data_IF_808803973047
#
_entry.id   IF_808803973047
#
_cell.length_a   1.000
_cell.length_b   1.000
_cell.length_c   1.000
_cell.angle_alpha   90.00
_cell.angle_beta   90.00
_cell.angle_gamma   90.00
#
_symmetry.space_group_name_H-M   'P 1'
#
loop_
_entity.id
_entity.type
_entity.pdbx_description
1 polymer ?
#
# COMPACT_ATOMS: atom_id res chain seq x y z
N UNK A 1 31.70 11.38 -2.30
CA UNK A 1 31.45 10.42 -2.86
C UNK A 1 29.94 10.77 -3.15
N UNK A 2 29.58 10.87 -4.24
CA UNK A 2 28.11 10.78 -4.83
C UNK A 2 27.17 9.48 -4.79
N UNK A 3 27.03 8.94 -3.32
CA UNK A 3 26.15 7.97 -3.74
C UNK A 3 24.80 8.27 -4.39
N UNK A 4 24.45 7.59 -5.81
CA UNK A 4 23.14 7.96 -6.50
C UNK A 4 22.15 7.23 -5.75
N UNK A 5 21.84 8.13 -4.97
CA UNK A 5 20.08 7.50 -4.13
C UNK A 5 19.40 7.59 -5.26
N UNK A 6 18.80 6.55 -4.87
CA UNK A 6 17.39 6.40 -6.20
C UNK A 6 16.35 7.23 -5.94
N UNK A 7 16.25 8.16 -6.36
CA UNK A 7 14.31 9.48 -6.25
C UNK A 7 13.74 8.37 -6.45
N UNK A 8 12.97 8.30 -5.39
CA UNK A 8 11.83 7.54 -5.39
C UNK A 8 10.38 8.52 -5.51
N UNK A 9 9.27 8.36 -5.94
CA UNK A 9 8.47 9.48 -6.65
C UNK A 9 8.10 10.40 -5.11
N UNK A 10 7.87 11.35 -5.12
CA UNK A 10 7.47 12.21 -4.42
C UNK A 10 5.69 12.05 -3.37
N UNK A 11 5.04 11.22 -4.12
CA UNK A 11 4.14 11.18 -3.83
C UNK A 11 4.46 9.72 -3.01
N UNK A 12 5.60 9.01 -2.74
CA UNK A 12 6.18 7.17 -1.67
C UNK A 12 7.14 8.28 -0.76
N UNK A 13 6.97 7.46 0.03
CA UNK A 13 8.22 8.06 1.02
C UNK A 13 9.13 7.08 0.57
N UNK A 14 10.01 8.03 0.57
CA UNK A 14 11.64 7.71 -0.22
C UNK A 14 12.62 7.35 1.02
N UNK A 15 11.97 8.53 1.78
CA UNK A 15 12.75 8.40 3.36
C UNK A 15 12.84 7.03 4.21
N UNK A 16 11.38 6.78 4.30
CA UNK A 16 10.92 5.31 4.36
C UNK A 16 11.86 4.56 3.31
N UNK A 17 11.67 3.94 2.15
CA UNK A 17 12.12 3.51 1.54
C UNK A 17 13.20 3.33 1.39
N UNK A 18 14.13 4.15 1.93
CA UNK A 18 15.74 4.06 1.91
C UNK A 18 16.21 3.75 3.14
N UNK A 19 15.54 4.29 3.98
CA UNK A 19 15.56 3.37 5.25
C UNK A 19 15.08 2.11 5.67
N UNK A 20 14.35 1.27 5.08
CA UNK A 20 13.90 -0.12 5.33
C UNK A 20 14.96 -0.60 4.72
N UNK A 21 15.51 -0.60 3.32
CA UNK A 21 16.16 -1.03 1.72
C UNK A 21 17.58 -0.63 2.36
N UNK A 22 17.87 0.48 2.92
CA UNK A 22 19.43 0.42 3.07
C UNK A 22 20.18 0.58 1.76
N UNK A 23 20.07 1.33 0.65
CA UNK A 23 20.19 1.12 -0.66
C UNK A 23 19.92 -0.06 -1.68
N UNK A 24 19.03 -0.91 -0.53
CA UNK A 24 19.08 -2.52 -1.89
C UNK A 24 17.93 -2.38 -2.70
N UNK A 25 18.23 -2.15 -4.08
CA UNK A 25 17.85 -1.75 -4.90
C UNK A 25 17.00 -2.98 -5.48
N UNK A 26 17.55 -4.12 -5.55
CA UNK A 26 16.85 -5.69 -5.76
C UNK A 26 16.09 -6.13 -4.89
N UNK A 27 15.93 -5.73 -3.26
CA UNK A 27 14.91 -6.23 -2.81
C UNK A 27 13.82 -5.09 -3.20
N UNK A 28 13.87 -3.96 -3.00
CA UNK A 28 12.82 -2.41 -3.31
C UNK A 28 11.99 -3.22 -5.03
N UNK A 29 13.23 -3.61 -5.79
CA UNK A 29 12.72 -3.69 -7.08
C UNK A 29 11.70 -5.11 -6.90
N UNK A 30 12.12 -6.20 -5.86
CA UNK A 30 10.98 -7.69 -5.72
C UNK A 30 10.13 -6.95 -4.52
N UNK A 31 10.21 -6.55 -3.45
CA UNK A 31 9.17 -5.89 -3.17
C UNK A 31 7.98 -5.50 -4.25
N UNK A 32 8.16 -4.47 -4.82
CA UNK A 32 7.35 -3.58 -5.59
C UNK A 32 6.90 -4.81 -7.02
N UNK A 33 7.47 -5.31 -6.97
CA UNK A 33 6.74 -6.37 -8.07
C UNK A 33 5.53 -7.16 -7.21
N UNK A 34 6.06 -7.65 -6.55
CA UNK A 34 5.34 -8.42 -5.57
C UNK A 34 3.89 -7.64 -5.64
N UNK A 35 3.92 -6.31 -4.53
CA UNK A 35 2.93 -5.91 -4.56
C UNK A 35 2.25 -5.32 -5.54
N UNK A 36 2.69 -4.89 -6.69
CA UNK A 36 2.05 -4.90 -7.73
C UNK A 36 0.91 -6.54 -8.29
N UNK A 37 1.35 -7.01 -8.39
CA UNK A 37 1.14 -8.51 -8.58
C UNK A 37 -0.05 -9.03 -7.74
N UNK A 38 0.05 -8.64 -6.71
CA UNK A 38 -0.59 -8.88 -5.51
C UNK A 38 -1.70 -7.74 -5.17
N UNK A 39 -1.94 -6.43 -5.72
CA UNK A 39 -2.61 -5.30 -5.26
C UNK A 39 -4.51 -5.19 -5.42
N UNK A 40 -3.94 -6.07 -6.42
CA UNK A 40 -5.68 -6.36 -6.49
C UNK A 40 -6.08 -7.68 -6.08
N UNK A 41 -5.55 -8.65 -5.58
CA UNK A 41 -6.11 -9.21 -4.88
C UNK A 41 -6.46 -8.72 -3.74
N UNK A 42 -5.52 -8.07 -2.87
CA UNK A 42 -5.60 -7.65 -1.50
C UNK A 42 -6.94 -6.66 -1.62
N UNK A 43 -6.87 -6.07 -2.31
CA UNK A 43 -8.13 -4.81 -3.24
C UNK A 43 -9.60 -5.53 -3.09
N UNK A 44 -9.72 -6.86 -3.66
CA UNK A 44 -10.60 -7.96 -3.84
C UNK A 44 -11.23 -8.25 -2.48
N UNK A 45 -10.29 -8.33 -1.48
CA UNK A 45 -10.38 -9.10 -0.51
C UNK A 45 -10.70 -8.55 0.32
N UNK A 46 -10.34 -7.03 0.44
CA UNK A 46 -11.09 -6.07 1.17
C UNK A 46 -12.29 -5.66 0.77
N UNK A 47 -12.64 -5.53 -0.44
CA UNK A 47 -13.97 -5.23 -0.96
C UNK A 47 -14.83 -6.27 -1.09
N UNK A 48 -14.39 -7.93 -0.71
CA UNK A 48 -15.48 -8.78 -0.51
C UNK A 48 -15.62 -8.44 0.75
N UNK A 49 -15.09 -8.21 1.99
CA UNK A 49 -15.55 -7.78 3.26
C UNK A 49 -16.31 -6.66 3.40
N UNK A 50 -15.92 -5.53 2.76
CA UNK A 50 -16.91 -4.22 2.99
C UNK A 50 -18.15 -4.90 2.18
N UNK A 51 -18.44 -5.22 1.26
CA UNK A 51 -19.84 -6.04 0.24
C UNK A 51 -20.79 -7.06 1.15
N UNK A 52 -20.04 -8.20 1.96
CA UNK A 52 -20.23 -9.19 2.73
C UNK A 52 -21.13 -8.30 4.37
N UNK A 53 -20.63 -7.17 4.44
CA UNK A 53 -21.49 -7.02 5.43
C UNK A 53 -20.73 -7.37 6.82
N UNK A 54 -19.43 -7.93 6.25
CA UNK A 54 -18.83 -8.55 7.96
C UNK A 54 -17.23 -7.76 8.30
N UNK A 55 -17.75 -6.84 8.99
CA UNK A 55 -16.46 -5.99 9.91
C UNK A 55 -15.08 -6.25 10.18
N UNK A 56 -15.29 -8.05 10.93
CA UNK A 56 -14.08 -8.59 11.07
C UNK A 56 -13.32 -8.99 9.88
N UNK A 57 -14.26 -9.45 8.74
CA UNK A 57 -13.25 -10.17 7.22
C UNK A 57 -12.81 -8.93 6.49
N UNK A 58 -13.36 -7.88 6.57
CA UNK A 58 -13.14 -5.94 6.04
C UNK A 58 -11.78 -5.62 6.95
N UNK A 59 -11.64 -5.80 8.29
CA UNK A 59 -10.68 -5.70 9.57
C UNK A 59 -9.09 -6.61 9.08
N UNK A 60 -9.50 -7.95 9.21
CA UNK A 60 -8.63 -9.00 9.02
C UNK A 60 -7.92 -8.65 7.89
N UNK A 61 -8.53 -7.88 6.40
CA UNK A 61 -8.20 -7.48 5.27
C UNK A 61 -7.28 -6.79 5.29
N UNK A 62 -7.80 -5.38 5.40
CA UNK A 62 -7.49 -4.24 5.95
C UNK A 62 -5.95 -4.12 6.44
N UNK A 63 -5.78 -5.06 7.74
CA UNK A 63 -4.53 -5.70 8.32
C UNK A 63 -3.63 -6.13 7.68
N UNK A 64 -3.70 -7.10 6.73
CA UNK A 64 -2.94 -7.33 5.98
C UNK A 64 -2.24 -6.79 4.62
N UNK A 65 -3.17 -5.74 4.55
CA UNK A 65 -2.90 -4.67 3.54
C UNK A 65 -1.68 -3.89 3.99
N UNK A 66 -1.79 -3.49 5.16
CA UNK A 66 -1.34 -2.12 5.79
C UNK A 66 0.21 -2.39 5.69
N UNK A 67 1.03 -3.73 5.83
CA UNK A 67 2.20 -3.51 5.91
C UNK A 67 2.58 -3.59 4.50
N UNK A 68 1.89 -4.10 3.28
CA UNK A 68 1.96 -4.21 2.28
C UNK A 68 2.24 -2.92 1.30
N UNK A 69 1.06 -1.86 2.10
CA UNK A 69 1.52 -0.33 1.73
C UNK A 69 2.79 0.08 2.22
N UNK A 70 3.24 -0.33 3.31
CA UNK A 70 4.31 0.56 4.52
C UNK A 70 5.22 -0.09 3.31
N UNK A 71 5.27 -1.40 2.80
CA UNK A 71 6.66 -1.54 2.22
C UNK A 71 6.90 -0.91 0.75
N UNK A 72 5.96 -0.43 0.39
CA UNK A 72 5.82 0.47 -1.06
C UNK A 72 6.44 2.03 -0.87
N UNK A 73 6.65 2.86 0.31
CA UNK A 73 6.29 3.60 1.18
C UNK A 73 5.16 4.58 0.73
N UNK A 74 3.64 4.03 0.66
CA UNK A 74 2.83 4.41 1.49
C UNK A 74 2.17 4.43 2.87
N UNK A 75 3.24 5.27 3.22
CA UNK A 75 3.05 5.42 4.80
C UNK A 75 2.10 6.60 5.14
N UNK A 76 1.22 7.34 3.96
CA UNK A 76 0.07 8.13 4.37
C UNK A 76 -1.01 7.08 4.55
N UNK A 77 -0.95 6.05 3.14
CA UNK A 77 -2.25 5.34 3.23
C UNK A 77 -1.92 4.20 4.19
N UNK A 78 -0.82 4.08 4.72
CA UNK A 78 -0.85 3.01 5.82
C UNK A 78 -1.56 3.51 7.15
N UNK A 79 -1.31 4.75 7.22
CA UNK A 79 -2.21 5.83 8.66
C UNK A 79 -3.75 5.45 8.05
N UNK A 80 -4.54 5.79 7.02
CA UNK A 80 -5.35 5.47 6.68
C UNK A 80 -6.02 4.43 6.79
N UNK A 81 -5.04 3.02 6.05
CA UNK A 81 -5.73 1.95 6.20
C UNK A 81 -5.85 1.31 8.22
N UNK A 82 -4.61 2.01 8.86
CA UNK A 82 -4.94 2.36 10.49
C UNK A 82 -6.00 2.65 11.14
N UNK A 83 -6.08 3.46 10.79
CA UNK A 83 -7.78 4.39 10.92
C UNK A 83 -9.15 3.32 10.75
N UNK A 84 -9.04 2.96 9.52
CA UNK A 84 -10.24 2.48 9.51
C UNK A 84 -10.07 1.07 9.62
N UNK A 85 -8.88 -0.01 10.42
CA UNK A 85 -9.18 -0.92 11.10
C UNK A 85 -9.17 -0.50 12.65
N UNK A 86 -9.09 0.41 12.85
CA UNK A 86 -9.12 0.74 14.39
C UNK A 86 -11.11 1.26 14.67
N UNK A 87 -11.26 1.35 13.30
CA UNK A 87 -13.26 2.08 13.28
C UNK A 87 -14.13 0.88 13.01
N UNK A 88 -13.28 -0.16 12.97
CA UNK A 88 -14.06 -1.34 12.52
C UNK A 88 -14.12 -2.15 13.88
N UNK A 89 -13.32 -1.79 14.51
CA UNK A 89 -13.39 -2.53 16.20
C UNK A 89 -14.26 -1.81 16.79
N UNK A 90 -15.68 -2.17 16.88
CA UNK A 90 -16.91 -2.21 17.68
C UNK A 90 -18.05 -1.23 16.82
N UNK A 91 -17.69 -1.40 15.77
CA UNK A 91 -19.02 -0.90 14.27
C UNK A 91 -19.80 -2.74 14.34
N UNK A 92 -21.33 -2.66 13.68
CA UNK A 92 -22.17 -3.53 13.66
C UNK A 92 -22.33 -3.38 12.38
N UNK A 93 -21.89 -2.14 11.71
CA UNK A 93 -21.85 -2.48 10.18
C UNK A 93 -21.11 -1.28 9.43
N UNK A 94 -20.35 -2.19 8.49
CA UNK A 94 -19.20 -2.12 7.86
C UNK A 94 -19.91 -0.95 6.73
N UNK A 95 -20.66 -0.68 6.25
CA UNK A 95 -20.90 0.96 5.43
C UNK A 95 -20.43 2.05 6.01
N UNK A 96 -20.92 2.05 7.16
CA UNK A 96 -20.67 3.26 8.26
C UNK A 96 -18.76 3.96 7.97
N UNK A 97 -18.46 3.05 7.18
CA UNK A 97 -17.01 3.47 6.94
C UNK A 97 -16.93 3.55 5.51
N UNK A 98 -17.72 3.80 4.63
CA UNK A 98 -17.87 4.30 2.91
C UNK A 98 -17.01 5.45 2.88
N UNK A 99 -17.28 6.14 4.16
CA UNK A 99 -16.57 7.72 3.48
C UNK A 99 -15.38 7.64 4.02
N UNK A 100 -14.47 6.53 4.54
CA UNK A 100 -13.21 6.22 4.83
C UNK A 100 -12.76 5.23 3.75
N UNK A 101 -13.44 4.29 3.21
CA UNK A 101 -12.68 3.09 2.65
C UNK A 101 -12.75 3.36 0.99
N UNK A 102 -13.89 4.24 0.49
CA UNK A 102 -14.14 4.41 -0.86
C UNK A 102 -12.69 5.88 -0.91
N UNK A 103 -12.88 6.48 -0.25
CA UNK A 103 -11.66 7.22 -0.75
C UNK A 103 -10.16 6.60 -0.53
N UNK A 104 -9.71 5.76 0.56
CA UNK A 104 -8.24 5.14 0.55
C UNK A 104 -8.45 4.01 -0.88
N UNK A 105 -9.21 3.14 -1.08
CA UNK A 105 -9.29 2.39 -1.97
C UNK A 105 -9.16 3.20 -3.87
N UNK A 106 -9.57 4.50 -3.73
CA UNK A 106 -9.14 5.52 -4.93
C UNK A 106 -8.01 5.98 -4.85
N UNK A 107 -7.34 6.59 -3.62
CA UNK A 107 -6.04 6.39 -3.52
C UNK A 107 -4.95 5.46 -3.77
N UNK A 108 -5.56 4.37 -3.18
CA UNK A 108 -4.19 3.47 -3.44
C UNK A 108 -4.50 2.62 -5.10
N UNK A 109 -5.33 2.74 -5.81
CA UNK A 109 -5.53 2.93 -7.35
C UNK A 109 -4.77 3.24 -7.68
N UNK A 110 -5.17 4.66 -7.48
CA UNK A 110 -4.34 6.14 -7.98
C UNK A 110 -2.25 5.87 -7.73
N UNK A 111 -2.46 5.33 -6.59
CA UNK A 111 -0.29 4.88 -6.41
C UNK A 111 0.15 4.10 -7.76
N UNK A 112 -0.84 3.49 -7.69
CA UNK A 112 -0.51 1.90 -8.66
C UNK A 112 0.49 2.34 -9.82
N UNK A 113 0.27 3.42 -10.29
CA UNK A 113 0.89 3.64 -11.55
C UNK A 113 2.00 4.09 -11.21
N UNK A 114 2.47 4.92 -10.01
CA UNK A 114 3.39 5.48 -9.49
C UNK A 114 4.12 4.75 -8.78
N UNK A 115 4.28 3.57 -8.38
CA UNK A 115 4.78 2.31 -8.00
C UNK A 115 5.57 1.56 -9.28
N UNK A 116 4.03 1.16 -10.44
CA UNK A 116 4.64 0.82 -11.46
C UNK A 116 5.97 1.49 -12.16
N UNK A 117 5.87 2.95 -11.75
CA UNK A 117 6.79 4.01 -13.02
C UNK A 117 8.41 3.76 -11.78
N UNK A 118 8.54 3.48 -10.84
CA UNK A 118 9.59 3.29 -9.98
C UNK A 118 10.13 1.91 -10.09
N UNK A 119 9.27 0.71 -10.12
CA UNK A 119 9.58 -0.43 -10.74
C UNK A 119 10.47 -0.47 -12.08
N UNK A 120 9.78 0.61 -13.06
CA UNK A 120 10.19 0.36 -14.16
C UNK A 120 11.61 1.18 -14.06
N UNK A 121 12.22 1.76 -13.36
CA UNK A 121 13.01 3.05 -12.99
C UNK A 121 14.62 2.08 -12.38
N UNK A 122 13.71 1.28 -11.36
CA UNK A 122 14.44 -0.01 -10.67
C UNK A 122 15.35 -0.87 -11.72
N UNK A 123 14.32 -1.54 -12.59
CA UNK A 123 14.36 -2.11 -13.22
C UNK A 123 15.69 -1.67 -14.23
N UNK A 124 15.42 -0.75 -14.73
CA UNK A 124 16.03 -0.08 -15.87
C UNK A 124 17.97 0.23 -15.20
N UNK A 125 18.16 0.68 -13.91
CA UNK A 125 19.26 0.75 -13.43
C UNK A 125 19.64 -0.91 -13.30
N UNK A 126 19.21 -1.85 -12.68
CA UNK A 126 19.94 -3.47 -12.27
C UNK A 126 19.93 -4.43 -14.02
N UNK A 127 19.86 -3.42 -14.86
CA UNK A 127 19.54 -4.05 -16.65
C UNK A 127 20.98 -4.19 -16.88
#
# INVERSE_FOLDING_TARGET
MNETFFEFNEQLDGSFLNSIYEGDKEHAKMIFDKFLSSVNVYLTEIEHGYNSGNAELFRKAIHKFKPVLSFVGLTKLTGSAEVIEKKCNGITDVNTLSGLYIPFKTEVKEMIPFIETDLMKLKALTS
#
